data_IF_096793081675
#
_entry.id   IF_096793081675
#
_cell.length_a   1.000
_cell.length_b   1.000
_cell.length_c   1.000
_cell.angle_alpha   90.00
_cell.angle_beta   90.00
_cell.angle_gamma   90.00
#
_symmetry.space_group_name_H-M   'P 1'
#
loop_
_entity.id
_entity.type
_entity.pdbx_description
1 polymer ?
#
# COMPACT_ATOMS: atom_id res chain seq x y z
N UNK A 1 -6.26 4.94 -7.19
CA UNK A 1 -6.00 4.95 -5.92
C UNK A 1 -5.47 6.14 -5.50
N UNK A 2 -6.03 7.30 -6.51
CA UNK A 2 -5.91 8.78 -5.73
C UNK A 2 -6.10 8.95 -4.63
N UNK A 3 -6.81 8.81 -4.17
CA UNK A 3 -7.07 9.09 -2.57
C UNK A 3 -6.47 8.47 -1.28
N UNK A 4 -6.24 7.40 -1.69
CA UNK A 4 -5.25 6.54 -0.75
C UNK A 4 -3.64 6.83 -1.27
N UNK A 5 -2.76 7.47 -2.28
CA UNK A 5 -1.81 8.19 -2.69
C UNK A 5 -2.01 9.44 -1.37
N UNK A 6 -2.65 10.37 -1.75
CA UNK A 6 -3.04 11.53 -0.92
C UNK A 6 -2.84 11.44 0.10
N UNK A 7 -3.30 10.30 1.27
CA UNK A 7 -3.57 9.82 2.87
C UNK A 7 -2.18 9.44 3.01
N UNK A 8 -1.78 8.29 2.16
CA UNK A 8 0.01 8.14 2.54
C UNK A 8 0.89 9.23 2.32
N UNK A 9 0.35 10.11 1.51
CA UNK A 9 1.36 11.32 1.36
C UNK A 9 1.78 12.70 2.09
N UNK A 10 0.22 12.70 3.59
CA UNK A 10 -0.15 13.83 4.32
C UNK A 10 -0.48 14.24 5.13
N UNK A 11 -0.40 12.36 5.92
CA UNK A 11 -0.61 11.96 7.20
C UNK A 11 0.53 11.53 7.78
N UNK A 12 0.22 12.29 8.98
CA UNK A 12 1.47 11.81 9.96
C UNK A 12 1.81 10.25 10.14
N UNK A 13 1.33 9.39 9.56
CA UNK A 13 1.19 7.61 9.52
C UNK A 13 2.30 7.52 8.30
N UNK A 14 2.09 8.73 7.42
CA UNK A 14 2.47 8.59 6.44
C UNK A 14 1.50 6.71 5.51
N UNK A 15 0.18 6.77 5.91
CA UNK A 15 -0.35 5.45 5.28
C UNK A 15 -1.94 5.97 4.90
N UNK A 16 -2.24 5.27 3.79
CA UNK A 16 -3.35 5.28 3.26
C UNK A 16 -4.22 4.23 2.76
N UNK A 17 -5.22 4.28 3.25
CA UNK A 17 -6.15 3.12 2.86
C UNK A 17 -7.43 3.41 1.69
N UNK A 18 -7.78 3.08 1.50
CA UNK A 18 -9.69 2.79 0.64
C UNK A 18 -10.12 1.94 0.09
N UNK A 19 -11.26 1.56 -0.94
CA UNK A 19 -11.62 0.57 -1.00
C UNK A 19 -13.05 1.27 -1.76
N UNK A 20 -13.28 0.96 -3.29
CA UNK A 20 -14.31 0.97 -4.26
C UNK A 20 -14.84 -0.47 -4.58
N UNK A 21 -16.22 -0.26 -4.96
CA UNK A 21 -16.85 -0.74 -5.50
C UNK A 21 -17.25 -0.73 -7.02
N UNK A 22 -17.00 -1.95 -7.75
CA UNK A 22 -16.87 -1.67 -9.45
C UNK A 22 -17.80 -2.58 -9.59
N UNK A 23 -18.85 -1.59 -9.86
CA UNK A 23 -20.14 -2.01 -10.32
C UNK A 23 -20.85 -3.04 -11.33
N UNK A 24 -19.75 -3.31 -12.24
CA UNK A 24 -19.80 -3.83 -13.30
C UNK A 24 -19.39 -5.54 -13.40
N UNK A 25 -18.52 -5.73 -12.06
CA UNK A 25 -18.06 -6.92 -11.91
C UNK A 25 -18.47 -7.12 -10.43
N UNK A 26 -19.58 -7.06 -9.69
CA UNK A 26 -20.13 -6.78 -8.50
C UNK A 26 -18.83 -7.20 -7.10
N UNK A 27 -17.65 -6.37 -7.52
CA UNK A 27 -16.50 -6.85 -6.89
C UNK A 27 -15.97 -5.03 -5.62
N UNK A 28 -15.48 -5.47 -5.06
CA UNK A 28 -14.89 -4.19 -3.95
C UNK A 28 -13.74 -4.65 -3.80
N UNK A 29 -12.48 -3.55 -4.49
CA UNK A 29 -10.94 -3.67 -4.65
C UNK A 29 -10.96 -2.82 -3.42
N UNK A 30 -10.04 -3.20 -2.47
CA UNK A 30 -9.04 -2.51 -1.44
C UNK A 30 -8.15 -1.90 -1.58
N UNK A 31 -7.51 -1.13 -1.47
CA UNK A 31 -6.25 -0.34 -1.32
C UNK A 31 -5.15 -0.32 -0.81
N UNK A 32 -3.86 -0.01 -0.45
CA UNK A 32 -3.18 0.33 0.64
C UNK A 32 -1.83 0.87 0.21
N UNK A 33 -1.41 2.44 0.65
CA UNK A 33 -0.35 2.98 0.32
C UNK A 33 0.83 3.01 1.65
N UNK A 34 1.52 2.86 1.63
CA UNK A 34 2.47 3.15 2.89
C UNK A 34 3.57 3.97 2.43
N UNK A 35 4.24 5.44 2.65
CA UNK A 35 5.58 5.51 2.56
C UNK A 35 6.40 5.57 4.21
N UNK A 36 7.81 5.33 4.05
CA UNK A 36 8.51 5.93 5.24
C UNK A 36 8.11 6.86 5.80
N UNK A 37 8.33 6.72 6.94
CA UNK A 37 7.63 8.36 7.89
C UNK A 37 8.57 9.55 8.01
N UNK A 38 10.34 9.49 7.30
CA UNK A 38 11.36 10.09 7.24
C UNK A 38 10.66 10.99 6.08
N UNK A 39 10.11 10.52 5.09
CA UNK A 39 9.84 11.19 3.03
C UNK A 39 8.74 12.71 3.98
N UNK A 40 9.39 13.62 2.97
CA UNK A 40 8.33 15.15 2.94
C UNK A 40 7.34 14.12 1.50
N UNK A 41 6.29 14.85 1.80
CA UNK A 41 5.38 15.19 0.98
C UNK A 41 5.79 14.68 -0.61
N UNK A 42 6.50 15.71 -0.74
CA UNK A 42 5.91 15.25 -2.59
C UNK A 42 7.22 14.33 -3.00
N UNK A 43 8.62 13.89 -1.81
CA UNK A 43 8.90 12.28 -1.94
C UNK A 43 8.41 10.86 -2.21
N UNK A 44 7.23 11.08 -0.80
CA UNK A 44 6.65 9.73 -0.82
C UNK A 44 5.46 10.27 -2.11
N UNK A 45 5.07 11.20 -2.47
CA UNK A 45 3.87 11.21 -3.69
C UNK A 45 4.73 10.84 -5.10
N UNK A 46 6.03 11.13 -5.00
CA UNK A 46 6.64 10.71 -6.26
C UNK A 46 6.76 9.50 -6.44
N UNK A 47 7.54 8.52 -4.98
CA UNK A 47 7.37 7.16 -5.22
C UNK A 47 5.84 6.44 -5.51
N UNK A 48 5.25 6.74 -4.61
CA UNK A 48 3.59 6.61 -4.56
C UNK A 48 3.07 6.36 -6.31
N UNK A 49 3.09 7.67 -7.14
CA UNK A 49 3.72 7.94 -8.44
C UNK A 49 4.14 6.24 -9.54
N UNK A 50 5.02 6.46 -9.41
CA UNK A 50 6.05 5.41 -9.97
C UNK A 50 5.32 3.62 -9.60
N UNK A 51 5.14 3.58 -8.33
CA UNK A 51 4.19 2.11 -7.98
C UNK A 51 2.76 2.37 -8.89
N UNK A 52 1.86 3.32 -8.92
CA UNK A 52 1.00 3.22 -9.72
C UNK A 52 0.75 3.24 -10.75
N UNK A 53 2.56 3.74 -11.69
CA UNK A 53 2.39 3.50 -13.26
C UNK A 53 2.80 2.13 -12.97
N UNK A 54 3.73 1.29 -11.76
CA UNK A 54 3.88 -0.49 -12.24
C UNK A 54 2.75 -1.05 -12.23
N UNK A 55 1.67 -0.45 -11.19
CA UNK A 55 0.39 -1.41 -11.42
C UNK A 55 -0.10 -1.35 -12.76
N UNK A 56 -0.27 -0.12 -12.99
CA UNK A 56 -0.85 0.05 -14.63
C UNK A 56 -0.51 -0.79 -15.57
N UNK A 57 0.88 -0.73 -15.29
CA UNK A 57 1.96 -1.47 -16.46
C UNK A 57 1.81 -3.12 -16.46
N UNK A 58 2.39 -3.62 -15.43
CA UNK A 58 2.83 -4.80 -14.79
C UNK A 58 1.32 -5.85 -14.25
N UNK A 59 0.74 -5.21 -13.61
CA UNK A 59 -0.50 -6.00 -12.51
C UNK A 59 -2.08 -5.54 -13.88
N UNK A 60 -2.21 -5.09 -15.28
CA UNK A 60 -3.19 -4.83 -15.96
C UNK A 60 -4.35 -5.99 -15.75
N UNK A 61 -4.19 -7.02 -15.39
CA UNK A 61 -5.17 -7.92 -15.50
C UNK A 61 -4.98 -8.80 -14.26
N UNK A 62 -4.42 -7.99 -13.16
CA UNK A 62 -4.11 -9.20 -12.43
C UNK A 62 -5.34 -8.58 -10.89
N UNK A 63 -6.00 -9.43 -10.16
CA UNK A 63 -7.00 -9.75 -9.48
C UNK A 63 -6.35 -9.00 -8.10
N UNK A 64 -4.99 -8.72 -7.82
CA UNK A 64 -4.55 -8.37 -6.86
C UNK A 64 -3.05 -8.11 -6.94
N UNK A 65 -2.22 -6.71 -6.29
CA UNK A 65 -1.10 -6.51 -6.60
C UNK A 65 -0.07 -5.68 -5.96
N UNK A 66 0.76 -6.19 -5.61
CA UNK A 66 1.69 -5.67 -4.76
C UNK A 66 2.85 -5.14 -4.98
N UNK A 67 3.31 -3.73 -4.91
CA UNK A 67 4.20 -2.83 -5.68
C UNK A 67 5.41 -2.16 -4.20
N UNK A 68 6.95 -2.98 -3.77
CA UNK A 68 7.28 -2.13 -2.49
C UNK A 68 8.63 -1.77 -3.97
N UNK A 69 8.65 -0.71 -3.32
CA UNK A 69 9.97 0.32 -3.58
C UNK A 69 11.20 0.64 -2.01
N UNK A 70 11.78 1.15 -2.39
CA UNK A 70 12.74 1.27 -1.16
C UNK A 70 11.62 2.34 0.06
N UNK A 71 11.15 3.33 -0.39
CA UNK A 71 10.56 4.27 0.14
C UNK A 71 9.17 4.39 0.54
N UNK A 72 8.26 3.37 -0.40
CA UNK A 72 7.02 3.23 -0.49
C UNK A 72 6.29 2.05 -0.86
N UNK A 73 5.58 1.44 -0.44
CA UNK A 73 4.79 0.52 -0.92
C UNK A 73 3.47 0.49 -1.39
N UNK A 74 3.01 0.01 -2.36
CA UNK A 74 1.57 0.13 -2.99
C UNK A 74 0.86 -1.75 -3.07
N UNK A 75 -0.56 -1.29 -2.40
CA UNK A 75 -1.37 -2.66 -2.53
C UNK A 75 -2.73 -2.58 -3.14
N UNK A 76 -3.07 -3.31 -3.64
CA UNK A 76 -4.54 -3.67 -4.07
C UNK A 76 -4.95 -5.24 -4.44
N UNK A 77 -5.71 -5.20 -3.29
CA UNK A 77 -6.90 -6.64 -3.61
C UNK A 77 -8.18 -6.63 -3.82
N UNK A 78 -8.75 -7.57 -4.20
CA UNK A 78 -10.41 -8.03 -4.63
C UNK A 78 -10.49 -8.56 -2.94
N UNK A 79 -9.85 -8.58 -2.04
CA UNK A 79 -10.54 -8.94 -0.67
C UNK A 79 -10.10 -8.03 0.66
N UNK A 80 -10.67 -7.93 1.80
CA UNK A 80 -10.11 -6.97 2.61
C UNK A 80 -8.82 -7.42 3.27
N UNK A 81 -7.53 -7.61 2.93
CA UNK A 81 -6.40 -7.63 3.51
C UNK A 81 -6.03 -6.99 4.92
N UNK A 82 -6.45 -5.64 5.13
CA UNK A 82 -5.70 -4.64 6.23
C UNK A 82 -7.02 -5.16 7.78
N UNK A 83 -7.98 -5.92 7.37
CA UNK A 83 -8.76 -6.20 8.39
C UNK A 83 -8.24 -8.18 8.93
N UNK A 84 -6.52 -8.28 9.51
CA UNK A 84 -6.50 -9.88 9.42
C UNK A 84 -6.01 -10.06 11.18
N UNK A 85 -6.19 -11.57 11.08
CA UNK A 85 -5.19 -12.58 12.67
C UNK A 85 -4.16 -11.50 12.50
N UNK A 86 -3.87 -10.16 13.63
CA UNK A 86 -2.51 -9.51 13.79
C UNK A 86 -1.30 -10.60 13.87
N UNK A 87 -0.91 -10.91 12.58
CA UNK A 87 0.40 -11.81 12.60
C UNK A 87 1.15 -11.18 13.59
N UNK A 88 1.90 -11.79 15.10
CA UNK A 88 2.77 -11.05 15.73
C UNK A 88 3.81 -10.36 15.12
N UNK A 89 4.08 -9.03 15.22
CA UNK A 89 5.45 -8.71 14.14
C UNK A 89 7.14 -9.36 14.31
N UNK A 90 7.41 -9.55 13.45
CA UNK A 90 8.82 -10.08 13.71
C UNK A 90 9.76 -9.36 14.15
N UNK A 91 9.41 -8.35 15.14
CA UNK A 91 10.52 -7.74 15.98
C UNK A 91 10.96 -8.45 17.67
N UNK A 92 10.45 -9.38 17.38
CA UNK A 92 10.89 -10.55 18.64
C UNK A 92 12.71 -11.23 18.21
N UNK A 93 12.90 -11.24 16.94
CA UNK A 93 14.09 -11.97 16.59
C UNK A 93 15.12 -11.17 17.17
N UNK A 94 15.15 -10.71 18.67
CA UNK A 94 16.44 -9.38 19.14
C UNK A 94 17.70 -10.59 19.34
N UNK A 95 18.48 -10.46 18.96
CA UNK A 95 19.79 -11.45 19.12
C UNK A 95 20.51 -12.21 20.06
N UNK A 96 20.21 -12.97 21.10
CA UNK A 96 20.57 -13.39 22.35
C UNK A 96 22.25 -13.75 21.89
N UNK A 97 22.73 -13.02 21.72
CA UNK A 97 24.25 -13.35 22.43
C UNK A 97 24.60 -14.54 22.90
N UNK A 98 25.54 -15.62 22.58
CA UNK A 98 26.38 -15.88 23.96
C UNK A 98 27.75 -15.26 23.20
#
# INVERSE_FOLDING_TARGET
MGEVKVAAATRDDKFGRGERNILKSNMTIYGMAQCTRDLQESACSQCLEKASETIFGSCKSRLGCYVINTSCVMRYEIYDFLVGPIAPSPIAYAPTSP
#
